data_IF_517772022281
#
_entry.id   IF_517772022281
#
_cell.length_a   1.000
_cell.length_b   1.000
_cell.length_c   1.000
_cell.angle_alpha   90.00
_cell.angle_beta   90.00
_cell.angle_gamma   90.00
#
_symmetry.space_group_name_H-M   'P 1'
#
loop_
_entity.id
_entity.type
_entity.pdbx_description
1 polymer ?
#
# COMPACT_ATOMS: atom_id res chain seq x y z
N UNK A 1 -0.31 17.72 -3.98
CA UNK A 1 1.37 16.86 -3.45
C UNK A 1 2.18 17.98 -3.84
N UNK A 2 2.78 18.55 -3.29
CA UNK A 2 4.15 19.08 -3.16
C UNK A 2 5.20 18.24 -2.52
N UNK A 3 6.52 18.39 -3.46
CA UNK A 3 7.52 17.95 -3.05
C UNK A 3 8.73 19.01 -2.46
N UNK A 4 9.51 19.24 -1.43
CA UNK A 4 10.11 20.08 -1.59
C UNK A 4 11.51 19.94 -1.53
N UNK A 5 12.61 20.23 -1.97
CA UNK A 5 13.85 19.57 -2.05
C UNK A 5 15.05 20.43 -1.16
N UNK A 6 15.54 19.83 0.06
CA UNK A 6 16.27 20.44 0.61
C UNK A 6 17.69 20.33 0.70
N UNK A 7 18.12 19.12 -0.39
CA UNK A 7 19.33 18.75 -0.89
C UNK A 7 19.66 17.38 -0.67
N UNK A 8 19.87 17.57 1.02
CA UNK A 8 19.90 15.85 1.23
C UNK A 8 18.88 15.23 1.87
N UNK A 9 17.55 15.69 1.74
CA UNK A 9 16.35 15.18 1.78
C UNK A 9 15.16 15.59 0.89
N UNK A 10 14.07 15.15 1.13
CA UNK A 10 12.99 15.49 0.62
C UNK A 10 11.78 15.76 1.37
N UNK A 11 10.87 16.68 1.30
CA UNK A 11 9.98 16.87 2.39
C UNK A 11 8.83 16.72 1.55
N UNK A 12 7.68 15.91 1.93
CA UNK A 12 6.34 15.53 1.58
C UNK A 12 5.31 16.27 1.96
N UNK A 13 4.27 17.23 0.96
CA UNK A 13 3.22 18.17 1.98
C UNK A 13 1.79 17.62 0.71
N UNK A 14 1.27 17.19 1.32
CA UNK A 14 -0.21 16.29 1.01
C UNK A 14 -1.49 17.64 1.11
N UNK A 15 -1.54 18.21 0.50
CA UNK A 15 -3.04 18.57 0.36
C UNK A 15 -4.47 17.53 0.25
N UNK A 16 -5.40 17.44 0.93
CA UNK A 16 -6.50 16.10 1.02
C UNK A 16 -7.44 16.35 1.39
N UNK A 17 -8.48 16.33 0.32
CA UNK A 17 -9.66 16.48 1.04
C UNK A 17 -10.19 15.41 1.79
N UNK A 18 -11.13 15.78 2.92
CA UNK A 18 -12.21 14.73 3.50
C UNK A 18 -12.76 13.37 2.78
N UNK A 19 -12.67 12.40 2.75
CA UNK A 19 -12.18 11.67 3.83
C UNK A 19 -10.78 11.22 4.15
N UNK A 20 -10.13 11.82 3.12
CA UNK A 20 -8.91 11.04 3.07
C UNK A 20 -8.06 11.49 3.72
N UNK A 21 -6.83 10.87 4.45
CA UNK A 21 -5.69 10.81 5.25
C UNK A 21 -4.49 11.41 4.96
N UNK A 22 -4.15 12.66 4.94
CA UNK A 22 -2.54 13.35 4.35
C UNK A 22 -1.75 12.26 4.90
N UNK A 23 -1.25 11.39 5.88
CA UNK A 23 -0.77 10.99 6.50
C UNK A 23 -0.38 9.92 5.83
N UNK A 24 -1.64 9.16 5.44
CA UNK A 24 -1.46 8.08 4.59
C UNK A 24 -1.00 8.17 2.93
N UNK A 25 -1.53 9.45 2.41
CA UNK A 25 -1.08 10.24 1.24
C UNK A 25 0.91 9.85 0.93
N UNK A 26 1.26 10.67 1.81
CA UNK A 26 2.57 10.94 2.07
C UNK A 26 3.22 9.44 2.67
N UNK A 27 2.81 8.59 3.35
CA UNK A 27 3.17 7.20 3.53
C UNK A 27 3.36 6.68 2.07
N UNK A 28 2.35 6.55 1.22
CA UNK A 28 2.28 6.06 0.31
C UNK A 28 3.33 6.28 -1.33
N UNK A 29 3.52 7.70 -0.60
CA UNK A 29 3.91 8.70 -2.00
C UNK A 29 6.12 8.36 -1.39
N UNK A 30 5.79 8.28 0.00
CA UNK A 30 7.54 7.70 0.70
C UNK A 30 8.04 6.31 -0.15
N UNK A 31 6.95 5.53 0.75
CA UNK A 31 7.05 4.26 -0.05
C UNK A 31 7.33 3.64 -1.22
N UNK A 32 6.59 4.66 -2.46
CA UNK A 32 6.92 4.45 -3.36
C UNK A 32 8.80 5.17 -4.09
N UNK A 33 8.80 6.09 -3.92
CA UNK A 33 9.88 6.67 -3.95
C UNK A 33 11.03 5.78 -3.16
N UNK A 34 11.07 5.65 -2.27
CA UNK A 34 12.04 4.12 -1.24
C UNK A 34 12.27 3.31 -2.66
N UNK A 35 11.29 2.49 -2.94
CA UNK A 35 10.90 1.44 -4.16
C UNK A 35 11.35 1.83 -5.16
N UNK A 36 11.41 2.98 -5.39
CA UNK A 36 11.98 3.24 -7.39
C UNK A 36 13.49 3.54 -7.03
N UNK A 37 13.99 4.30 -5.82
CA UNK A 37 15.16 3.79 -5.44
C UNK A 37 15.98 2.48 -5.43
N UNK A 38 15.34 1.46 -4.69
CA UNK A 38 15.70 0.44 -4.57
C UNK A 38 15.81 -0.58 -5.87
N UNK A 39 14.65 -0.35 -6.88
CA UNK A 39 14.77 -0.58 -8.38
C UNK A 39 15.42 -0.21 -9.04
N UNK A 40 15.45 1.35 -9.33
CA UNK A 40 16.71 1.85 -10.11
C UNK A 40 18.53 1.50 -9.65
N UNK A 41 18.86 0.59 -8.40
CA UNK A 41 19.74 0.38 -8.19
C UNK A 41 19.91 -1.25 -8.43
N UNK A 42 19.01 -1.97 -8.33
CA UNK A 42 19.02 -3.30 -8.38
C UNK A 42 18.66 -4.38 -9.48
N UNK A 43 17.45 -3.49 -10.05
CA UNK A 43 16.67 -3.76 -11.24
C UNK A 43 15.71 -2.58 -12.22
N UNK A 44 17.11 -1.89 -12.70
CA UNK A 44 16.27 -0.41 -13.55
C UNK A 44 15.27 -0.50 -14.60
N UNK A 45 15.21 -1.39 -14.96
CA UNK A 45 14.53 -2.12 -15.99
C UNK A 45 12.88 -2.27 -15.52
N UNK A 46 12.70 -2.66 -13.72
CA UNK A 46 11.28 -2.92 -13.38
C UNK A 46 10.71 -1.65 -13.66
N UNK A 47 9.36 -2.22 -14.43
CA UNK A 47 7.94 -1.44 -14.95
C UNK A 47 7.92 -0.76 -13.72
N UNK A 48 7.41 0.65 -13.81
CA UNK A 48 6.94 1.40 -12.71
C UNK A 48 5.60 1.02 -11.83
N UNK A 49 5.08 0.39 -13.02
CA UNK A 49 3.81 -0.13 -12.47
C UNK A 49 4.19 -1.25 -11.44
N UNK A 50 4.73 -2.16 -11.50
CA UNK A 50 5.74 -2.78 -10.25
C UNK A 50 5.60 -2.64 -9.28
N UNK A 51 6.36 -1.31 -9.03
CA UNK A 51 6.35 -0.78 -7.66
C UNK A 51 5.14 -1.39 -6.47
N UNK A 52 5.98 -1.50 -5.62
CA UNK A 52 4.88 -1.56 -4.77
C UNK A 52 4.36 -0.40 -3.81
N UNK A 53 3.86 0.86 -3.39
CA UNK A 53 3.08 1.83 -3.69
C UNK A 53 2.66 1.68 -1.62
N UNK A 54 2.42 0.57 -1.66
CA UNK A 54 1.52 0.40 -0.27
C UNK A 54 2.49 0.09 0.67
N UNK A 55 2.76 0.47 2.01
CA UNK A 55 3.60 0.34 3.44
C UNK A 55 2.88 -1.47 3.71
N UNK A 56 3.72 -2.28 3.70
CA UNK A 56 3.92 -3.44 4.43
C UNK A 56 2.54 -3.99 5.37
N UNK A 57 2.60 -2.93 6.39
CA UNK A 57 1.47 -2.96 7.42
C UNK A 57 0.43 -2.64 7.04
N UNK A 58 0.38 -2.10 6.15
CA UNK A 58 -1.46 -1.60 5.04
C UNK A 58 -1.59 -2.57 4.45
N UNK A 59 -0.98 -2.77 3.41
CA UNK A 59 -0.58 -4.39 2.77
C UNK A 59 -1.11 -5.53 3.66
N UNK A 60 -0.81 -5.84 4.89
CA UNK A 60 -1.26 -7.16 5.52
C UNK A 60 -2.55 -6.89 6.59
N UNK A 61 -2.74 -5.54 6.23
CA UNK A 61 -4.03 -5.41 7.35
C UNK A 61 -4.74 -5.43 6.06
N UNK A 62 -5.49 -5.11 4.69
CA UNK A 62 -6.09 -5.01 4.01
C UNK A 62 -6.00 -6.23 2.91
N UNK A 63 -4.97 -7.47 3.18
CA UNK A 63 -5.02 -8.39 2.56
C UNK A 63 -4.93 -9.74 3.47
N UNK A 64 -4.98 -9.57 4.37
CA UNK A 64 -5.17 -10.49 5.62
C UNK A 64 -6.31 -10.50 7.00
N UNK A 65 -5.65 -9.38 7.23
CA UNK A 65 -6.84 -8.78 8.41
C UNK A 65 -8.41 -8.13 7.92
N UNK A 66 -8.70 -7.81 7.05
CA UNK A 66 -9.98 -7.63 6.32
C UNK A 66 -10.72 -8.35 5.64
N UNK A 67 -9.80 -9.14 5.05
CA UNK A 67 -9.96 -10.39 4.55
C UNK A 67 -10.03 -11.91 5.32
N UNK A 68 -10.00 -12.11 6.40
CA UNK A 68 -10.07 -13.22 7.64
C UNK A 68 -11.57 -13.63 7.40
N UNK A 69 -11.88 -13.79 6.51
CA UNK A 69 -13.17 -14.58 6.84
C UNK A 69 -13.43 -15.77 6.31
N UNK A 70 -12.03 -16.78 6.45
CA UNK A 70 -12.72 -18.30 6.35
C UNK A 70 -13.17 -18.38 7.77
N UNK A 71 -14.07 -19.18 7.35
CA UNK A 71 -15.12 -20.10 8.13
C UNK A 71 -15.20 -21.42 7.63
N UNK A 72 -14.93 -22.43 8.16
CA UNK A 72 -15.41 -23.72 7.72
C UNK A 72 -16.90 -23.66 7.53
N UNK A 73 -16.95 -24.35 6.21
CA UNK A 73 -18.19 -24.81 5.57
C UNK A 73 -18.78 -26.28 5.63
N UNK A 74 -19.87 -26.64 6.05
CA UNK A 74 -20.32 -28.15 5.98
C UNK A 74 -20.63 -28.47 4.57
N UNK A 75 -19.77 -29.29 4.23
CA UNK A 75 -20.28 -29.66 2.73
C UNK A 75 -20.91 -30.78 2.97
N UNK A 76 -21.39 -31.04 3.81
CA UNK A 76 -22.24 -32.65 3.80
C UNK A 76 -23.72 -32.27 4.48
N UNK A 77 -23.60 -30.91 4.60
CA UNK A 77 -25.03 -30.58 5.01
C UNK A 77 -25.94 -29.81 3.70
N UNK A 78 -26.85 -30.21 3.29
CA UNK A 78 -27.89 -29.29 2.19
C UNK A 78 -27.80 -27.85 2.53
N UNK A 79 -28.17 -26.63 2.14
CA UNK A 79 -27.97 -25.52 2.25
C UNK A 79 -29.16 -25.21 2.86
N UNK A 80 -30.19 -25.70 2.93
CA UNK A 80 -31.70 -25.75 3.67
C UNK A 80 -31.27 -26.36 5.15
N UNK A 81 -29.87 -26.83 4.96
CA UNK A 81 -29.33 -27.22 6.72
C UNK A 81 -28.90 -26.59 7.54
N UNK A 82 -28.00 -25.47 6.82
CA UNK A 82 -27.89 -24.06 7.45
C UNK A 82 -27.98 -23.32 7.99
#
# INVERSE_FOLDING_TARGET
LSVEDYGEALGLTAQVAEPVSADRVCGYMQHALEQLTEALEHAPNTPVRELAILPAAERAYLLEELNRTAAAYPSERCIHEL
#
